data_IF_136337153121
#
_entry.id   IF_136337153121
#
_cell.length_a   1.000
_cell.length_b   1.000
_cell.length_c   1.000
_cell.angle_alpha   90.00
_cell.angle_beta   90.00
_cell.angle_gamma   90.00
#
_symmetry.space_group_name_H-M   'P 1'
#
loop_
_entity.id
_entity.type
_entity.pdbx_description
1 polymer ?
#
# COMPACT_ATOMS: atom_id res chain seq x y z
N UNK A 1 -61.42 15.65 -21.13
CA UNK A 1 -61.41 14.75 -20.52
C UNK A 1 -59.97 14.98 -19.47
N UNK A 2 -59.83 14.51 -18.01
CA UNK A 2 -59.03 15.16 -17.04
C UNK A 2 -57.61 14.82 -17.38
N UNK A 3 -57.12 16.26 -16.78
CA UNK A 3 -55.75 16.17 -16.61
C UNK A 3 -55.49 15.13 -15.32
N UNK A 4 -54.84 14.35 -15.15
CA UNK A 4 -54.31 13.81 -14.12
C UNK A 4 -53.83 14.64 -13.40
N UNK A 5 -53.90 15.03 -12.05
CA UNK A 5 -52.70 15.75 -11.10
C UNK A 5 -51.91 14.64 -10.70
N UNK A 6 -50.43 15.05 -11.57
CA UNK A 6 -49.54 14.62 -11.12
C UNK A 6 -49.30 14.93 -9.58
N UNK A 7 -49.54 14.76 -8.84
CA UNK A 7 -48.67 14.89 -6.93
C UNK A 7 -47.54 15.27 -7.60
N UNK A 8 -46.46 16.16 -6.90
CA UNK A 8 -45.74 16.19 -7.08
C UNK A 8 -45.06 15.57 -5.54
N UNK A 9 -44.65 14.47 -5.73
CA UNK A 9 -43.96 13.73 -4.30
C UNK A 9 -42.75 14.84 -4.29
N UNK A 10 -42.56 15.18 -2.74
CA UNK A 10 -41.82 15.92 -3.15
C UNK A 10 -40.30 14.95 -1.99
N UNK A 11 -39.27 15.15 -2.87
CA UNK A 11 -37.91 14.47 -2.98
C UNK A 11 -37.03 15.55 -2.16
N UNK A 12 -37.19 15.59 -0.82
CA UNK A 12 -36.91 16.63 0.40
C UNK A 12 -35.74 15.44 0.56
N UNK A 13 -34.73 16.10 0.79
CA UNK A 13 -33.40 15.55 1.07
C UNK A 13 -32.75 13.94 0.18
N UNK A 14 -33.59 13.99 -1.20
CA UNK A 14 -32.75 13.24 -2.37
C UNK A 14 -32.11 13.67 -3.22
N UNK A 15 -30.90 13.15 -3.30
CA UNK A 15 -29.68 13.87 -4.23
C UNK A 15 -29.76 12.87 -5.48
N UNK A 16 -30.69 13.14 -6.61
CA UNK A 16 -30.02 12.09 -7.57
C UNK A 16 -28.84 12.95 -8.67
N UNK A 17 -27.59 12.06 -8.76
CA UNK A 17 -26.43 12.26 -9.33
C UNK A 17 -26.70 12.08 -10.80
N UNK A 18 -27.19 12.89 -11.95
CA UNK A 18 -26.79 12.62 -13.47
C UNK A 18 -25.95 12.43 -13.57
N UNK A 19 -25.57 11.43 -14.89
CA UNK A 19 -24.23 11.37 -15.04
C UNK A 19 -24.04 12.04 -16.72
N UNK A 20 -22.91 12.77 -16.77
CA UNK A 20 -22.52 13.62 -17.48
C UNK A 20 -23.05 13.19 -19.14
N UNK A 21 -24.33 14.61 -19.72
CA UNK A 21 -24.91 14.36 -20.68
C UNK A 21 -24.32 14.92 -22.03
N UNK A 22 -23.04 14.78 -21.86
CA UNK A 22 -21.69 14.72 -22.93
C UNK A 22 -21.53 13.11 -23.53
N UNK A 23 -22.22 12.25 -22.60
CA UNK A 23 -21.68 10.74 -23.14
C UNK A 23 -22.77 10.37 -24.09
N UNK A 24 -23.78 10.32 -23.59
CA UNK A 24 -25.27 9.96 -23.95
C UNK A 24 -25.31 10.59 -25.24
N UNK A 25 -25.14 11.88 -25.74
CA UNK A 25 -25.86 13.06 -26.90
C UNK A 25 -24.37 11.88 -28.23
N UNK A 26 -23.57 11.56 -27.79
CA UNK A 26 -22.65 11.22 -28.53
C UNK A 26 -22.80 9.54 -29.14
N UNK A 27 -23.82 8.69 -28.24
CA UNK A 27 -24.38 7.09 -28.24
C UNK A 27 -25.42 7.54 -28.62
N UNK A 28 -26.03 7.88 -30.04
CA UNK A 28 -27.67 7.77 -30.13
C UNK A 28 -28.38 6.54 -30.01
N UNK A 29 -27.98 5.91 -29.22
CA UNK A 29 -28.51 4.43 -29.34
C UNK A 29 -28.77 3.87 -27.73
N UNK A 30 -30.49 3.47 -27.67
CA UNK A 30 -31.05 3.39 -26.55
C UNK A 30 -30.23 2.50 -25.21
N UNK A 31 -29.38 1.64 -25.72
CA UNK A 31 -28.36 1.19 -24.94
C UNK A 31 -27.43 2.07 -24.03
N UNK A 32 -27.38 3.06 -24.42
CA UNK A 32 -26.55 4.33 -23.47
C UNK A 32 -27.55 4.96 -22.75
N UNK A 33 -29.13 5.08 -22.77
CA UNK A 33 -29.73 5.44 -21.82
C UNK A 33 -29.79 4.07 -20.72
N UNK A 34 -30.03 3.39 -20.95
CA UNK A 34 -29.85 1.85 -20.34
C UNK A 34 -28.63 1.72 -19.29
N UNK A 35 -27.05 2.34 -20.27
CA UNK A 35 -26.04 2.57 -19.37
C UNK A 35 -25.90 3.55 -18.22
N UNK A 36 -27.40 4.21 -18.65
CA UNK A 36 -27.27 5.59 -18.10
C UNK A 36 -28.33 5.29 -16.67
N UNK A 37 -28.97 4.87 -16.59
CA UNK A 37 -30.12 4.09 -15.64
C UNK A 37 -29.68 3.03 -14.63
N UNK A 38 -28.93 2.44 -15.16
CA UNK A 38 -28.22 0.87 -14.71
C UNK A 38 -26.85 1.78 -13.47
N UNK A 39 -26.44 3.21 -13.66
CA UNK A 39 -25.28 3.94 -13.22
C UNK A 39 -25.81 5.21 -11.75
N UNK A 40 -27.54 5.06 -11.67
CA UNK A 40 -27.91 5.84 -11.36
C UNK A 40 -27.98 5.87 -9.88
N UNK A 41 -27.04 6.89 -9.31
CA UNK A 41 -26.87 6.73 -7.66
C UNK A 41 -28.09 7.23 -6.91
N UNK A 42 -28.63 6.80 -5.84
CA UNK A 42 -30.23 7.02 -5.60
C UNK A 42 -29.48 7.47 -3.94
N UNK A 43 -29.01 8.53 -3.07
CA UNK A 43 -28.89 8.97 -2.16
C UNK A 43 -29.85 9.50 -1.10
N UNK A 44 -30.46 8.72 -0.84
CA UNK A 44 -31.45 8.70 0.64
C UNK A 44 -31.40 8.23 2.05
N UNK A 45 -31.86 9.32 3.41
CA UNK A 45 -31.51 9.27 4.34
C UNK A 45 -32.81 7.76 4.99
N UNK A 46 -33.91 7.46 3.83
CA UNK A 46 -34.69 6.40 4.75
C UNK A 46 -34.52 5.31 3.62
N UNK A 47 -34.31 4.35 3.82
CA UNK A 47 -34.56 3.13 3.44
C UNK A 47 -35.99 2.47 2.36
N UNK A 48 -36.78 2.13 3.28
CA UNK A 48 -38.04 1.97 2.77
C UNK A 48 -38.63 2.87 2.45
N UNK A 49 -38.18 4.22 1.80
CA UNK A 49 -38.82 5.03 0.97
C UNK A 49 -37.73 4.91 -0.71
N UNK A 50 -36.99 4.23 -0.34
CA UNK A 50 -35.78 3.88 -1.49
C UNK A 50 -36.27 2.39 -2.35
N UNK A 51 -36.61 1.69 -1.47
CA UNK A 51 -37.40 0.18 -1.42
C UNK A 51 -38.95 0.42 -2.11
N UNK A 52 -39.66 1.23 -1.64
CA UNK A 52 -41.19 1.51 -2.58
C UNK A 52 -40.84 2.16 -3.96
N UNK A 53 -39.80 3.29 -3.77
CA UNK A 53 -39.69 3.49 -5.02
C UNK A 53 -39.28 2.57 -6.20
N UNK A 54 -38.93 1.37 -5.84
CA UNK A 54 -38.15 0.59 -6.56
C UNK A 54 -38.52 -0.02 -6.85
N UNK A 55 -39.89 -0.71 -5.72
CA UNK A 55 -41.09 -1.74 -5.96
C UNK A 55 -42.06 -0.60 -6.87
N UNK A 56 -41.97 0.41 -7.23
CA UNK A 56 -43.07 1.14 -8.18
C UNK A 56 -42.39 1.23 -9.49
N UNK A 57 -41.33 1.58 -9.62
CA UNK A 57 -40.55 1.33 -10.99
C UNK A 57 -40.83 -0.07 -11.63
N UNK A 58 -40.56 -1.17 -10.47
CA UNK A 58 -40.60 -2.84 -11.07
C UNK A 58 -42.61 -3.51 -11.45
N UNK A 59 -43.48 -2.32 -11.05
CA UNK A 59 -44.63 -2.20 -11.38
C UNK A 59 -44.94 -1.50 -12.91
N UNK A 60 -43.83 -0.81 -13.31
CA UNK A 60 -44.35 -0.10 -14.64
C UNK A 60 -44.19 -0.55 -15.69
N UNK A 61 -43.24 -2.46 -15.58
CA UNK A 61 -43.10 -3.15 -16.82
C UNK A 61 -42.39 -2.53 -17.74
N UNK A 62 -41.56 -1.39 -17.45
CA UNK A 62 -40.76 -0.59 -18.36
C UNK A 62 -39.37 -0.62 -18.57
N UNK A 63 -39.07 -1.21 -16.60
CA UNK A 63 -37.62 -1.24 -16.36
C UNK A 63 -37.54 -2.04 -15.27
N UNK A 64 -36.65 -3.33 -15.17
CA UNK A 64 -36.43 -3.73 -13.70
C UNK A 64 -35.01 -3.31 -13.33
N UNK A 65 -35.36 -2.42 -11.94
CA UNK A 65 -34.32 -2.03 -11.11
C UNK A 65 -33.57 -2.59 -10.00
N UNK A 66 -32.73 -2.88 -9.92
CA UNK A 66 -31.92 -3.79 -8.58
C UNK A 66 -31.26 -2.46 -7.78
N UNK A 67 -31.76 -2.31 -6.72
CA UNK A 67 -31.27 -1.57 -5.91
C UNK A 67 -29.61 -2.33 -4.94
N UNK A 68 -28.53 -1.76 -4.76
CA UNK A 68 -27.84 -1.94 -3.81
C UNK A 68 -27.02 -0.89 -3.07
N UNK A 69 -27.24 -1.16 -1.69
CA UNK A 69 -26.85 -0.26 -0.67
C UNK A 69 -25.47 -0.07 -0.81
N UNK A 70 -24.87 1.42 -0.84
CA UNK A 70 -23.79 1.87 -1.03
C UNK A 70 -22.56 1.02 -0.23
N UNK A 71 -23.30 1.03 1.00
CA UNK A 71 -22.06 0.11 2.60
C UNK A 71 -21.66 -1.25 1.87
N UNK A 72 -22.96 -2.36 1.25
CA UNK A 72 -22.72 -3.21 0.36
C UNK A 72 -21.80 -3.36 -0.72
N UNK A 73 -22.12 -2.41 -1.90
CA UNK A 73 -21.01 -2.03 -2.58
C UNK A 73 -19.74 -1.96 -2.29
N UNK A 74 -19.38 -1.28 -1.26
CA UNK A 74 -18.30 -0.36 -0.90
C UNK A 74 -17.72 -2.32 0.28
N UNK A 75 -18.24 -2.97 0.66
CA UNK A 75 -18.00 -3.83 1.40
C UNK A 75 -17.20 -5.14 0.59
N UNK A 76 -17.96 -4.63 -0.82
CA UNK A 76 -17.68 -6.38 -2.13
C UNK A 76 -16.42 -5.76 -2.50
N UNK A 77 -16.36 -4.13 -2.85
CA UNK A 77 -15.04 -3.53 -3.33
C UNK A 77 -13.79 -4.40 -2.95
N UNK A 78 -13.84 -3.42 -1.21
CA UNK A 78 -12.78 -4.19 0.11
C UNK A 78 -12.52 -5.54 -0.05
N UNK A 79 -13.82 -6.48 0.00
CA UNK A 79 -13.44 -7.79 0.04
C UNK A 79 -12.61 -8.12 -1.15
N UNK A 80 -13.19 -7.78 -2.19
CA UNK A 80 -12.67 -8.27 -3.46
C UNK A 80 -10.93 -7.51 -4.17
N UNK A 81 -10.96 -6.19 -3.40
CA UNK A 81 -8.99 -6.31 -3.60
C UNK A 81 -8.52 -6.72 -2.37
N UNK A 82 -8.76 -6.75 -1.62
CA UNK A 82 -8.44 -7.27 0.08
C UNK A 82 -7.26 -8.67 -0.39
N UNK A 83 -8.00 -9.90 -0.50
CA UNK A 83 -7.00 -10.86 -1.31
C UNK A 83 -5.89 -10.40 -2.05
N UNK A 84 -6.02 -9.52 -3.43
CA UNK A 84 -4.90 -9.19 -3.95
C UNK A 84 -3.71 -8.50 -3.55
N UNK A 85 -4.03 -7.35 -2.21
CA UNK A 85 -3.38 -6.73 -1.36
C UNK A 85 -2.26 -7.45 -0.50
N UNK A 86 -3.03 -9.23 -0.23
CA UNK A 86 -2.28 -9.83 0.65
C UNK A 86 -1.59 -10.39 -0.19
N UNK A 87 -1.13 -10.70 -1.32
CA UNK A 87 -0.78 -11.73 -2.16
C UNK A 87 0.14 -10.73 -2.48
N UNK A 88 0.25 -9.38 -2.42
CA UNK A 88 1.17 -8.72 -3.02
C UNK A 88 2.27 -7.79 -2.19
N UNK A 89 1.64 -8.39 -0.93
CA UNK A 89 2.09 -7.55 0.61
C UNK A 89 3.11 -9.28 0.47
N UNK A 90 2.55 -10.32 0.72
CA UNK A 90 3.32 -11.59 1.08
C UNK A 90 4.25 -12.42 -0.07
N UNK A 91 3.61 -11.69 -1.78
CA UNK A 91 5.40 -11.40 -2.68
C UNK A 91 6.62 -10.80 -1.77
N UNK A 92 6.06 -9.22 -1.57
CA UNK A 92 6.95 -7.70 -1.65
C UNK A 92 7.64 -8.76 0.32
N UNK A 93 6.87 -9.28 1.25
CA UNK A 93 7.64 -9.21 1.91
C UNK A 93 8.92 -10.76 1.83
N UNK A 94 8.44 -11.50 1.23
CA UNK A 94 9.45 -12.45 0.83
C UNK A 94 10.68 -11.99 0.03
N UNK A 95 10.44 -11.65 -1.28
CA UNK A 95 11.65 -10.75 -1.11
C UNK A 95 12.36 -9.56 -0.31
N UNK A 96 11.76 -9.08 0.35
CA UNK A 96 12.82 -7.85 1.26
C UNK A 96 13.46 -9.30 2.32
N UNK A 97 12.47 -10.32 2.55
CA UNK A 97 13.93 -11.21 3.77
C UNK A 97 14.82 -12.06 2.69
N UNK A 98 14.33 -12.15 1.76
CA UNK A 98 16.06 -12.17 0.94
C UNK A 98 17.08 -11.08 0.52
N UNK A 99 16.41 -9.93 0.82
CA UNK A 99 17.36 -9.12 0.33
C UNK A 99 18.01 -8.59 1.37
N UNK A 100 17.53 -8.65 3.01
CA UNK A 100 18.15 -9.01 4.05
C UNK A 100 19.51 -9.58 4.39
N UNK A 101 18.75 -10.75 3.93
CA UNK A 101 20.09 -12.03 3.52
C UNK A 101 20.76 -11.88 3.22
N UNK A 102 20.98 -11.01 1.89
CA UNK A 102 21.59 -10.92 0.72
C UNK A 102 22.49 -10.02 1.39
N UNK A 103 22.28 -8.76 2.12
CA UNK A 103 22.68 -7.91 2.85
C UNK A 103 23.29 -8.00 3.86
N UNK A 104 23.29 -8.80 4.87
CA UNK A 104 23.67 -9.49 5.87
C UNK A 104 24.85 -10.34 5.54
N UNK A 105 24.63 -11.33 4.75
CA UNK A 105 26.23 -12.17 3.95
C UNK A 105 26.86 -11.30 3.09
N UNK A 106 26.83 -10.49 2.42
CA UNK A 106 27.54 -9.60 1.85
C UNK A 106 28.76 -8.83 2.89
N UNK A 107 27.72 -7.73 3.92
CA UNK A 107 28.67 -7.55 5.16
C UNK A 107 29.43 -8.34 5.69
N UNK A 108 28.95 -9.98 6.06
CA UNK A 108 29.79 -10.47 6.70
C UNK A 108 31.17 -10.90 6.23
N UNK A 109 30.71 -11.39 4.58
CA UNK A 109 32.00 -11.42 3.91
C UNK A 109 33.25 -10.01 3.36
N UNK A 110 32.62 -9.41 4.05
CA UNK A 110 33.32 -7.83 3.62
C UNK A 110 34.18 -7.69 4.80
N UNK A 111 33.47 -8.04 5.99
CA UNK A 111 34.57 -8.38 7.40
C UNK A 111 35.44 -8.94 7.53
N UNK A 112 35.88 -10.73 6.64
CA UNK A 112 36.38 -11.20 6.82
C UNK A 112 37.01 -11.10 5.75
N UNK A 113 36.79 -10.32 4.65
CA UNK A 113 37.99 -9.94 3.64
C UNK A 113 38.77 -9.06 4.18
N UNK A 114 38.48 -7.97 5.19
CA UNK A 114 39.49 -7.06 5.38
C UNK A 114 39.66 -7.20 7.20
N UNK A 115 39.73 -8.30 7.69
CA UNK A 115 39.92 -8.99 9.00
C UNK A 115 41.15 -8.55 9.36
N UNK A 116 42.27 -8.65 8.54
CA UNK A 116 43.64 -7.92 8.75
C UNK A 116 43.98 -6.62 8.93
N UNK A 117 43.58 -5.62 7.88
CA UNK A 117 43.11 -4.39 8.17
C UNK A 117 42.65 -4.04 9.59
N UNK A 118 41.51 -4.40 9.90
CA UNK A 118 40.73 -4.30 11.20
C UNK A 118 41.45 -4.70 12.43
N UNK A 119 42.07 -5.89 12.22
CA UNK A 119 42.78 -6.00 13.32
C UNK A 119 44.37 -5.04 13.85
N UNK A 120 44.89 -4.31 12.25
CA UNK A 120 46.13 -4.00 12.33
C UNK A 120 45.51 -2.63 13.10
N UNK A 121 44.09 -1.91 13.01
CA UNK A 121 43.80 -0.48 13.60
C UNK A 121 43.62 -1.29 14.95
N UNK A 122 43.06 -2.22 15.41
CA UNK A 122 42.61 -3.02 16.61
C UNK A 122 44.19 -2.51 17.31
N UNK A 123 45.33 -3.01 16.92
CA UNK A 123 46.61 -2.80 17.57
C UNK A 123 47.40 -1.47 17.43
N UNK A 124 46.41 -1.02 16.63
CA UNK A 124 47.37 0.89 16.86
C UNK A 124 46.36 1.33 17.30
N UNK A 125 45.35 0.63 18.68
CA UNK A 125 44.53 1.41 19.71
C UNK A 125 43.39 2.28 18.94
N UNK A 126 42.70 1.68 18.00
CA UNK A 126 41.38 1.65 17.11
C UNK A 126 40.40 0.99 17.79
N UNK A 127 39.11 0.93 18.54
CA UNK A 127 38.28 0.72 19.16
C UNK A 127 37.06 0.04 18.11
N UNK A 128 36.39 -1.28 18.52
CA UNK A 128 35.51 -1.75 17.61
C UNK A 128 34.35 -0.95 17.16
N UNK A 129 34.22 0.82 18.21
CA UNK A 129 33.16 0.88 17.70
C UNK A 129 33.55 1.79 16.29
N UNK A 130 35.07 2.04 15.92
CA UNK A 130 35.78 3.10 14.74
C UNK A 130 34.97 2.00 13.29
N UNK A 131 35.43 0.74 13.47
CA UNK A 131 35.20 -0.12 12.65
C UNK A 131 33.56 -0.55 12.06
N UNK A 132 32.75 -0.84 13.12
CA UNK A 132 31.79 -0.52 13.09
C UNK A 132 30.86 0.84 12.19
N UNK A 133 31.20 2.27 12.72
CA UNK A 133 31.26 2.95 12.04
C UNK A 133 31.49 2.90 10.77
N UNK A 134 32.81 2.77 10.44
CA UNK A 134 32.71 3.10 8.63
C UNK A 134 32.37 1.53 8.19
N UNK A 135 31.60 0.53 8.47
CA UNK A 135 30.72 -0.16 8.20
C UNK A 135 29.41 0.16 7.58
N UNK A 136 29.34 0.93 8.80
CA UNK A 136 27.74 1.78 8.68
C UNK A 136 27.46 2.38 7.57
N UNK A 137 28.84 3.56 7.69
CA UNK A 137 29.21 4.26 6.66
C UNK A 137 28.77 4.15 5.10
N UNK A 138 29.32 3.10 5.23
CA UNK A 138 29.25 2.39 3.39
C UNK A 138 27.85 2.04 3.19
N UNK A 139 27.28 1.06 4.29
CA UNK A 139 25.60 0.68 4.14
C UNK A 139 24.87 1.82 4.18
N UNK A 140 24.63 3.00 4.84
CA UNK A 140 23.91 4.37 4.79
C UNK A 140 24.37 4.90 3.11
N UNK A 141 25.34 4.99 2.64
CA UNK A 141 25.51 5.15 1.29
C UNK A 141 25.02 4.17 0.15
N UNK A 142 24.76 3.32 0.31
CA UNK A 142 24.18 2.32 -0.40
C UNK A 142 22.60 2.34 -0.29
N UNK A 143 21.82 2.70 0.62
CA UNK A 143 20.61 3.06 0.95
C UNK A 143 20.26 4.04 0.70
N UNK A 144 20.97 5.41 0.73
CA UNK A 144 20.72 6.63 0.00
C UNK A 144 20.43 6.65 -1.25
N UNK A 145 21.59 6.25 -2.27
CA UNK A 145 21.21 5.41 -3.17
C UNK A 145 20.19 4.73 -3.90
N UNK A 146 19.77 3.64 -2.81
CA UNK A 146 18.35 2.79 -3.24
C UNK A 146 17.44 3.63 -2.94
N UNK A 147 17.41 5.00 -2.11
CA UNK A 147 16.08 5.44 -1.91
C UNK A 147 15.74 6.81 -3.39
N UNK A 148 16.71 6.63 -4.22
CA UNK A 148 16.54 7.59 -5.37
C UNK A 148 15.56 7.31 -6.29
N UNK A 149 15.17 6.04 -6.25
CA UNK A 149 14.16 5.70 -7.64
C UNK A 149 12.70 5.63 -6.35
N UNK A 150 12.59 5.62 -5.74
CA UNK A 150 11.14 5.33 -4.77
C UNK A 150 11.27 7.13 -4.81
N UNK A 151 11.81 7.94 -4.93
CA UNK A 151 11.43 9.38 -4.64
C UNK A 151 10.46 9.34 -5.77
N UNK A 152 10.81 9.32 -7.18
CA UNK A 152 10.32 9.35 -8.61
C UNK A 152 8.96 8.87 -8.82
N UNK A 153 8.64 7.12 -8.48
CA UNK A 153 8.18 6.22 -8.81
C UNK A 153 6.93 6.74 -7.62
N UNK A 154 7.20 7.01 -6.35
CA UNK A 154 6.10 7.05 -5.25
C UNK A 154 5.70 7.90 -4.66
N UNK A 155 4.58 7.88 -4.85
CA UNK A 155 3.56 8.84 -3.62
C UNK A 155 4.23 9.82 -1.75
N UNK A 156 4.36 10.53 -1.80
CA UNK A 156 5.27 11.03 -0.43
C UNK A 156 4.94 10.39 0.74
N UNK A 157 3.75 9.66 1.15
CA UNK A 157 3.46 8.88 1.97
C UNK A 157 3.10 7.40 1.71
N UNK A 158 4.09 6.79 0.64
CA UNK A 158 4.21 5.71 0.34
C UNK A 158 5.85 5.79 0.84
N UNK A 159 6.35 6.40 0.32
CA UNK A 159 7.88 6.85 0.32
C UNK A 159 8.08 7.02 1.87
N UNK A 160 7.51 7.59 2.54
CA UNK A 160 7.84 8.06 4.30
C UNK A 160 7.62 6.60 4.74
N UNK A 161 6.87 5.76 4.56
CA UNK A 161 6.33 4.05 5.10
C UNK A 161 8.09 3.11 4.75
N UNK A 162 8.03 3.20 3.96
CA UNK A 162 9.63 2.59 2.79
C UNK A 162 11.05 3.16 3.66
N UNK A 163 10.75 4.09 3.83
CA UNK A 163 12.17 5.22 4.83
C UNK A 163 12.03 4.57 6.04
N UNK A 164 10.76 4.51 6.57
CA UNK A 164 11.13 3.76 8.24
C UNK A 164 11.40 2.68 8.25
N UNK A 165 10.35 2.05 7.28
CA UNK A 165 11.14 0.31 7.71
C UNK A 165 12.90 0.33 6.43
N UNK A 166 13.33 1.06 6.19
CA UNK A 166 14.77 0.94 5.87
C UNK A 166 15.83 1.20 7.33
N UNK A 167 14.99 2.40 7.65
CA UNK A 167 15.74 2.54 9.01
C UNK A 167 15.71 1.63 10.57
N UNK A 168 14.36 0.76 10.09
CA UNK A 168 14.17 0.03 10.83
C UNK A 168 15.16 -1.02 10.61
N UNK A 169 15.87 -1.49 9.27
CA UNK A 169 16.29 -2.38 9.22
C UNK A 169 17.69 -2.41 9.26
N UNK A 170 18.26 -0.94 9.27
CA UNK A 170 19.66 -0.76 9.41
C UNK A 170 19.97 -0.59 10.51
N UNK A 171 18.91 -0.53 11.54
CA UNK A 171 19.24 -1.08 13.11
C UNK A 171 19.34 -1.88 13.59
N UNK A 172 18.64 -2.84 12.97
CA UNK A 172 18.82 -4.29 12.82
C UNK A 172 20.41 -5.10 12.50
N UNK A 173 20.62 -4.79 11.16
CA UNK A 173 21.65 -4.57 10.70
C UNK A 173 22.94 -4.36 11.33
N UNK A 174 22.95 -2.95 11.79
CA UNK A 174 23.96 -2.61 12.81
C UNK A 174 24.31 -3.39 14.10
N UNK A 175 23.19 -3.97 14.61
CA UNK A 175 22.66 -4.89 15.87
C UNK A 175 23.52 -5.80 15.95
N UNK A 176 23.10 -6.49 14.52
CA UNK A 176 23.95 -7.93 14.01
C UNK A 176 25.45 -7.80 14.08
N UNK A 177 25.52 -6.99 13.33
CA UNK A 177 27.26 -6.53 12.91
C UNK A 177 28.46 -6.00 14.58
N UNK A 178 27.68 -5.18 15.47
CA UNK A 178 27.83 -5.16 16.37
C UNK A 178 28.37 -6.81 17.51
N UNK A 179 27.46 -7.12 17.56
CA UNK A 179 27.29 -8.55 18.05
C UNK A 179 28.30 -9.67 17.32
N UNK A 180 28.72 -9.67 15.73
CA UNK A 180 28.87 -10.59 14.98
C UNK A 180 30.82 -10.12 15.13
N UNK A 181 31.09 -8.55 15.82
CA UNK A 181 32.56 -8.26 16.01
C UNK A 181 32.77 -8.30 16.99
N UNK A 182 32.22 -8.20 18.17
CA UNK A 182 32.20 -8.39 19.51
C UNK A 182 32.83 -10.13 19.97
N UNK A 183 31.68 -10.97 19.11
CA UNK A 183 32.10 -12.57 19.09
C UNK A 183 33.51 -12.89 18.75
N UNK A 184 34.24 -12.32 17.66
CA UNK A 184 35.48 -12.01 17.18
C UNK A 184 36.18 -12.02 18.29
N UNK A 185 35.96 -10.24 19.14
CA UNK A 185 36.84 -10.17 19.78
C UNK A 185 37.04 -10.99 21.11
N UNK A 186 35.98 -11.44 21.24
CA UNK A 186 35.92 -12.61 22.76
C UNK A 186 36.70 -13.58 22.27
N UNK A 187 37.00 -14.34 20.94
CA UNK A 187 36.73 -15.59 20.53
C UNK A 187 38.98 -15.46 20.26
N UNK A 188 39.44 -14.01 19.90
CA UNK A 188 40.87 -13.83 19.68
C UNK A 188 41.32 -13.49 21.39
N UNK A 189 40.62 -12.99 22.26
CA UNK A 189 41.38 -13.05 23.24
C UNK A 189 41.31 -14.33 24.06
N UNK A 190 40.19 -15.31 23.90
CA UNK A 190 40.20 -16.89 24.35
C UNK A 190 41.53 -17.81 23.70
N UNK A 191 41.51 -17.50 22.69
CA UNK A 191 42.45 -18.38 21.76
C UNK A 191 43.98 -17.87 21.82
N UNK A 192 44.31 -17.05 23.11
CA UNK A 192 45.75 -16.60 23.23
C UNK A 192 46.84 -15.93 22.59
N UNK A 193 46.25 -15.18 21.65
CA UNK A 193 47.22 -14.54 20.34
C UNK A 193 47.68 -13.22 20.92
#
# INVERSE_FOLDING_TARGET
MQMGNLEEKSLDNTVIFPFSTNRLVKMGDVSAYDMGLSSLIIVSENEEQVEKFVEEIAQTDTFSIDYVKLSQSLESIVDYYKPQIEYEIMLSAIVFIFAVFSIVSNIIIMINNNIREYAIHMYCGAKTIDIVKRIMMQMLLIMIVALLPILFVFSIKVGLMIILLEIISLCGICALVVRYLKKIEYNSILRGL
#
